data_IF_272066528730
#
_entry.id   IF_272066528730
#
_cell.length_a   1.000
_cell.length_b   1.000
_cell.length_c   1.000
_cell.angle_alpha   90.00
_cell.angle_beta   90.00
_cell.angle_gamma   90.00
#
_symmetry.space_group_name_H-M   'P 1'
#
loop_
_entity.id
_entity.type
_entity.pdbx_description
1 polymer ?
#
# COMPACT_ATOMS: atom_id res chain seq x y z
N UNK A 1 19.74 1.27 12.67
CA UNK A 1 19.29 1.74 10.92
C UNK A 1 18.50 2.09 11.57
N UNK A 2 18.08 3.29 10.75
CA UNK A 2 17.25 4.32 10.90
C UNK A 2 16.00 4.16 9.39
N UNK A 3 15.27 3.40 9.23
CA UNK A 3 14.67 3.31 7.98
C UNK A 3 14.08 4.69 8.05
N UNK A 4 14.70 5.19 6.79
CA UNK A 4 14.41 5.93 5.49
C UNK A 4 13.36 5.38 4.72
N UNK A 5 11.94 5.84 4.87
CA UNK A 5 10.91 6.44 3.80
C UNK A 5 9.43 6.26 4.27
N UNK A 6 9.43 7.10 5.56
CA UNK A 6 8.41 7.90 5.74
C UNK A 6 8.03 9.02 5.09
N UNK A 7 7.41 9.23 4.30
CA UNK A 7 6.72 10.25 3.69
C UNK A 7 4.85 10.24 4.09
N UNK A 8 4.82 11.07 4.49
CA UNK A 8 3.14 11.28 5.19
C UNK A 8 2.38 11.09 3.90
N UNK A 9 1.96 10.47 3.77
CA UNK A 9 0.19 10.95 3.12
C UNK A 9 -0.97 10.49 3.96
N UNK A 10 -0.92 11.85 4.71
CA UNK A 10 -2.19 11.87 5.51
C UNK A 10 -2.31 11.04 7.25
N UNK A 11 -2.66 11.69 7.98
CA UNK A 11 -3.21 10.90 9.26
C UNK A 11 -3.61 9.72 9.02
N UNK A 12 -4.22 9.06 7.86
CA UNK A 12 -5.44 8.80 7.42
C UNK A 12 -5.02 7.52 6.46
N UNK A 13 -4.16 7.52 5.84
CA UNK A 13 -3.31 6.85 5.39
C UNK A 13 -1.59 6.48 4.64
N UNK A 14 -1.58 4.94 5.05
CA UNK A 14 -0.50 5.15 5.55
C UNK A 14 0.55 3.97 4.45
N UNK A 15 1.41 3.67 3.80
CA UNK A 15 2.04 2.49 2.93
C UNK A 15 3.05 2.15 3.90
N UNK A 16 3.37 0.75 4.09
CA UNK A 16 4.40 -0.28 4.34
C UNK A 16 4.57 -1.23 3.65
N UNK A 17 6.37 -1.14 3.64
CA UNK A 17 7.36 -1.66 2.76
C UNK A 17 7.77 -2.75 3.51
N UNK A 18 7.88 -4.17 2.97
CA UNK A 18 8.20 -5.03 3.67
C UNK A 18 9.04 -5.60 2.61
N UNK A 19 10.78 -5.92 2.71
CA UNK A 19 11.43 -6.65 1.55
C UNK A 19 12.38 -7.26 2.60
N UNK A 20 13.06 -8.50 1.77
CA UNK A 20 14.26 -9.17 1.64
C UNK A 20 14.64 -9.34 0.85
N UNK A 21 15.96 -9.99 1.03
CA UNK A 21 17.31 -9.95 -0.11
C UNK A 21 16.70 -11.84 0.23
N UNK A 22 16.75 -12.65 -1.33
CA UNK A 22 16.57 -13.86 -1.62
C UNK A 22 17.40 -14.67 -2.65
N UNK A 23 17.45 -15.74 -2.68
CA UNK A 23 18.48 -16.04 -3.98
C UNK A 23 17.50 -16.04 -5.17
N UNK A 24 18.51 -15.32 -6.42
CA UNK A 24 17.42 -15.76 -7.67
C UNK A 24 17.17 -16.62 -7.83
N UNK A 25 16.06 -16.94 -7.83
CA UNK A 25 15.28 -18.15 -8.74
C UNK A 25 14.15 -17.63 -9.63
N UNK A 26 13.66 -18.50 -10.35
CA UNK A 26 12.43 -18.22 -11.59
C UNK A 26 11.48 -17.57 -11.01
N UNK A 27 10.89 -17.58 -9.39
CA UNK A 27 10.27 -17.56 -8.35
C UNK A 27 10.59 -15.75 -8.45
N UNK A 28 11.81 -15.71 -8.31
CA UNK A 28 12.08 -14.75 -7.65
C UNK A 28 13.14 -13.88 -8.92
N UNK A 29 12.50 -13.38 -9.82
CA UNK A 29 14.14 -13.23 -10.65
C UNK A 29 15.05 -11.81 -10.48
N UNK A 30 14.22 -11.02 -9.77
CA UNK A 30 15.20 -9.54 -9.27
C UNK A 30 16.33 -10.29 -7.83
N UNK A 31 15.67 -11.50 -7.30
CA UNK A 31 16.46 -11.70 -6.11
C UNK A 31 15.98 -11.31 -4.39
N UNK A 32 14.67 -10.72 -4.96
CA UNK A 32 14.43 -9.76 -4.13
C UNK A 32 12.76 -9.98 -3.64
N UNK A 33 12.48 -10.36 -1.93
CA UNK A 33 11.23 -10.65 -1.58
C UNK A 33 10.33 -9.71 -1.13
N UNK A 34 9.36 -8.88 -1.71
CA UNK A 34 8.57 -7.82 -1.26
C UNK A 34 7.43 -8.11 -1.20
N UNK A 35 6.84 -7.14 -0.46
CA UNK A 35 5.69 -7.07 -0.25
C UNK A 35 5.12 -5.41 0.48
N UNK A 36 4.37 -4.63 -0.50
CA UNK A 36 4.34 -3.20 -0.42
C UNK A 36 2.65 -3.13 -0.29
N UNK A 37 2.20 -2.40 0.95
CA UNK A 37 0.38 -2.78 1.29
C UNK A 37 0.34 -1.63 2.28
N UNK A 38 -0.84 -1.08 1.38
CA UNK A 38 -1.49 0.37 0.88
C UNK A 38 -2.17 0.04 2.38
N UNK A 39 -2.43 1.15 3.45
CA UNK A 39 -3.50 1.39 4.30
C UNK A 39 -4.20 2.34 4.75
N UNK A 40 -5.45 2.51 5.18
CA UNK A 40 -6.25 3.43 5.50
C UNK A 40 -6.55 3.02 7.28
N UNK A 41 -6.70 4.22 7.52
CA UNK A 41 -7.44 4.61 9.08
C UNK A 41 -8.83 4.58 9.05
N UNK A 42 -9.67 3.28 9.53
CA UNK A 42 -11.27 3.39 9.62
C UNK A 42 -11.19 3.04 10.92
N UNK A 43 -12.20 3.75 11.71
CA UNK A 43 -12.78 3.36 13.39
C UNK A 43 -11.16 3.01 13.92
N UNK A 44 -10.29 3.96 13.95
CA UNK A 44 -9.34 3.99 14.83
C UNK A 44 -8.20 2.77 14.52
N UNK A 45 -8.52 1.52 13.63
CA UNK A 45 -7.69 0.89 13.28
C UNK A 45 -7.24 1.16 11.91
N UNK A 46 -5.65 0.77 11.57
CA UNK A 46 -5.13 0.74 9.99
C UNK A 46 -5.47 -0.90 9.28
N UNK A 47 -6.40 -0.55 8.31
CA UNK A 47 -7.04 -1.54 7.18
C UNK A 47 -6.50 -1.61 6.10
N UNK A 48 -5.67 -2.69 5.64
CA UNK A 48 -4.86 -2.87 4.22
C UNK A 48 -6.00 -2.85 2.96
N UNK A 49 -6.08 -1.96 1.97
CA UNK A 49 -6.64 -1.63 1.48
C UNK A 49 -6.20 -2.10 -0.04
N UNK A 50 -5.09 -2.25 -0.55
CA UNK A 50 -4.56 -2.34 -2.00
C UNK A 50 -3.00 -2.94 -0.91
N UNK A 51 -2.25 -4.59 -1.53
CA UNK A 51 -1.12 -5.26 -1.64
C UNK A 51 -0.69 -5.31 -2.95
N UNK A 52 0.87 -5.13 -2.91
CA UNK A 52 1.67 -5.57 -3.96
C UNK A 52 2.45 -6.30 -3.47
N UNK A 53 3.08 -7.35 -3.86
CA UNK A 53 3.64 -8.67 -3.49
C UNK A 53 4.13 -9.37 -4.49
N UNK A 54 5.72 -9.75 -4.21
CA UNK A 54 6.07 -10.96 -5.02
C UNK A 54 6.14 -11.98 -5.02
N UNK A 55 5.48 -12.66 -3.97
CA UNK A 55 5.32 -13.76 -3.29
C UNK A 55 5.48 -15.24 -4.13
N UNK A 56 5.76 -16.02 -4.19
CA UNK A 56 5.93 -17.30 -4.92
C UNK A 56 4.34 -17.62 -4.49
N UNK A 57 3.30 -17.40 -5.42
CA UNK A 57 2.11 -18.16 -5.04
C UNK A 57 1.54 -19.36 -6.56
N UNK A 58 1.48 -20.37 -6.10
CA UNK A 58 0.64 -21.85 -6.82
C UNK A 58 1.58 -21.64 -8.16
N UNK A 59 3.00 -21.46 -7.97
CA UNK A 59 3.94 -21.55 -9.32
C UNK A 59 3.62 -20.60 -10.19
N UNK A 60 3.03 -19.87 -10.34
CA UNK A 60 2.92 -18.34 -11.12
C UNK A 60 3.89 -17.61 -10.55
N UNK A 61 5.13 -17.27 -11.77
CA UNK A 61 5.80 -16.33 -11.15
C UNK A 61 5.20 -14.73 -11.48
N UNK A 62 6.49 -14.09 -10.48
CA UNK A 62 6.00 -12.84 -10.50
C UNK A 62 5.19 -11.38 -9.09
N UNK A 63 5.16 -10.69 -9.87
CA UNK A 63 4.65 -9.28 -8.70
C UNK A 63 2.64 -9.45 -8.45
N UNK A 64 2.04 -9.69 -7.88
CA UNK A 64 0.57 -9.57 -7.68
C UNK A 64 -0.03 -8.82 -7.02
N UNK A 65 -0.97 -8.05 -7.82
CA UNK A 65 -1.54 -6.81 -7.07
C UNK A 65 -3.20 -7.37 -6.61
N UNK A 66 -3.09 -7.23 -5.50
CA UNK A 66 -4.22 -7.49 -4.37
C UNK A 66 -5.37 -6.57 -3.84
N UNK A 67 -6.45 -5.93 -4.45
CA UNK A 67 -7.27 -5.26 -4.03
C UNK A 67 -7.80 -6.04 -2.98
N UNK A 68 -8.29 -5.37 -2.04
CA UNK A 68 -8.86 -5.84 -0.48
C UNK A 68 -10.26 -5.22 -0.17
N UNK A 69 -11.26 -6.07 -0.08
CA UNK A 69 -12.55 -5.20 0.27
C UNK A 69 -12.89 -5.59 1.88
N UNK A 70 -13.30 -4.92 2.53
CA UNK A 70 -13.12 -5.02 3.78
C UNK A 70 -15.18 -5.25 4.31
N UNK A 71 -15.83 -4.80 3.41
CA UNK A 71 -17.49 -5.12 3.17
C UNK A 71 -18.19 -6.16 4.03
N UNK A 72 -16.50 -7.22 3.75
CA UNK A 72 -16.81 -8.54 3.94
C UNK A 72 -15.97 -8.47 5.19
N UNK A 73 -16.44 -8.67 6.56
CA UNK A 73 -15.72 -8.86 7.67
C UNK A 73 -14.13 -9.25 7.67
N UNK A 74 -14.05 -10.33 6.53
CA UNK A 74 -12.83 -11.21 5.94
C UNK A 74 -11.59 -10.25 5.06
N UNK A 75 -10.74 -10.37 4.49
CA UNK A 75 -9.83 -9.70 3.47
C UNK A 75 -10.25 -10.77 2.54
N UNK A 76 -10.53 -10.25 1.67
CA UNK A 76 -11.36 -11.01 0.26
C UNK A 76 -10.65 -10.24 -0.65
N UNK A 77 -9.86 -10.43 -1.12
CA UNK A 77 -9.11 -10.22 -2.51
C UNK A 77 -10.42 -9.82 -3.68
N UNK A 78 -10.02 -8.92 -4.16
CA UNK A 78 -11.49 -8.77 -4.95
C UNK A 78 -10.77 -8.76 -6.55
N UNK A 79 -9.60 -8.27 -6.50
CA UNK A 79 -8.93 -8.75 -7.67
C UNK A 79 -7.58 -8.66 -7.65
N UNK A 80 -7.04 -9.60 -8.40
CA UNK A 80 -5.46 -9.90 -8.72
C UNK A 80 -4.79 -9.88 -10.23
N UNK A 81 -3.72 -9.48 -10.43
CA UNK A 81 -2.68 -9.29 -11.69
C UNK A 81 -1.44 -9.68 -11.26
N UNK A 82 -1.21 -10.24 -12.42
CA UNK A 82 0.56 -10.36 -12.50
C UNK A 82 0.82 -9.69 -13.23
N UNK A 83 2.30 -8.96 -12.57
CA UNK A 83 3.41 -8.23 -13.49
C UNK A 83 4.58 -8.28 -13.06
N UNK A 84 5.55 -7.66 -13.81
CA UNK A 84 6.87 -7.87 -12.95
C UNK A 84 7.24 -6.25 -12.83
N UNK A 85 7.66 -6.10 -11.46
CA UNK A 85 7.80 -4.44 -11.33
C UNK A 85 8.97 -4.80 -9.63
N UNK A 86 9.57 -3.80 -9.68
CA UNK A 86 10.54 -3.45 -8.38
C UNK A 86 9.84 -3.17 -7.14
N UNK A 87 10.31 -3.46 -5.85
CA UNK A 87 9.31 -2.25 -4.69
C UNK A 87 8.93 -0.66 -4.89
N UNK A 88 10.17 -0.10 -5.46
CA UNK A 88 9.66 1.01 -5.89
C UNK A 88 8.58 1.18 -6.62
N UNK A 89 8.62 0.40 -7.79
CA UNK A 89 7.39 0.61 -8.60
C UNK A 89 6.07 -0.02 -7.95
N UNK A 90 5.99 -1.05 -7.18
CA UNK A 90 4.89 -1.48 -5.98
C UNK A 90 4.80 -0.35 -5.47
N UNK A 91 5.65 0.42 -4.69
CA UNK A 91 5.30 1.84 -4.04
C UNK A 91 4.32 2.37 -4.79
N UNK A 92 5.39 3.10 -5.82
CA UNK A 92 4.15 4.36 -7.06
C UNK A 92 2.81 3.94 -7.19
N UNK A 93 2.67 2.82 -7.53
CA UNK A 93 1.69 1.71 -7.88
C UNK A 93 0.26 2.05 -6.70
N UNK A 94 0.83 1.49 -5.55
CA UNK A 94 0.17 1.75 -4.39
C UNK A 94 -0.18 3.25 -3.87
N UNK A 95 0.98 4.31 -4.24
CA UNK A 95 0.52 5.72 -4.25
C UNK A 95 -0.53 5.93 -4.85
N UNK A 96 -0.22 5.56 -6.17
CA UNK A 96 -1.57 6.25 -6.91
C UNK A 96 -2.60 5.78 -6.55
N UNK A 97 -2.75 4.38 -6.25
CA UNK A 97 -3.93 3.67 -6.03
C UNK A 97 -4.77 4.45 -4.76
N UNK A 98 -3.41 4.99 -3.79
CA UNK A 98 -4.29 5.38 -2.47
C UNK A 98 -4.92 6.54 -2.71
N UNK A 99 -4.08 7.39 -3.26
CA UNK A 99 -4.38 9.01 -4.07
C UNK A 99 -5.56 9.01 -4.77
N UNK A 100 -5.69 7.81 -6.11
CA UNK A 100 -7.02 8.36 -6.59
C UNK A 100 -8.46 7.76 -5.81
N UNK A 101 -8.09 6.31 -5.25
CA UNK A 101 -9.36 5.64 -4.78
C UNK A 101 -10.06 6.83 -3.36
N UNK A 102 -8.68 7.52 -2.50
CA UNK A 102 -8.85 7.95 -0.97
C UNK A 102 -8.69 9.63 -1.21
N UNK A 103 -8.38 10.16 -2.39
CA UNK A 103 -8.26 11.34 -2.37
C UNK A 103 -9.43 12.26 -2.01
N UNK A 104 -10.57 12.07 -1.75
CA UNK A 104 -11.34 12.27 -0.63
C UNK A 104 -11.14 12.57 0.86
N UNK A 105 -10.77 11.39 1.17
CA UNK A 105 -9.93 11.42 2.77
C UNK A 105 -8.99 12.42 2.44
N UNK A 106 -8.21 12.75 1.76
CA UNK A 106 -6.94 13.59 1.41
C UNK A 106 -7.12 14.66 1.70
N UNK A 107 -8.18 14.96 0.70
CA UNK A 107 -8.92 16.69 0.64
C UNK A 107 -9.71 17.27 1.88
N UNK A 108 -10.88 16.06 2.55
CA UNK A 108 -11.25 16.12 3.99
C UNK A 108 -10.43 16.61 4.66
N UNK A 109 -8.59 16.30 5.03
CA UNK A 109 -8.34 16.66 5.92
C UNK A 109 -7.40 17.65 5.92
N UNK A 110 -7.01 18.24 4.44
CA UNK A 110 -6.51 19.38 4.23
C UNK A 110 -7.40 20.81 4.55
N UNK A 111 -8.84 20.94 4.16
CA UNK A 111 -9.44 21.49 4.79
C UNK A 111 -9.95 21.62 6.28
N UNK A 112 -9.94 20.31 6.69
CA UNK A 112 -10.29 20.86 8.52
C UNK A 112 -9.05 20.89 9.33
N UNK A 113 -7.18 20.73 8.47
CA UNK A 113 -6.63 21.64 9.50
C UNK A 113 -6.08 22.66 9.08
N UNK A 114 -6.51 23.23 7.44
CA UNK A 114 -6.87 24.54 7.66
C UNK A 114 -7.83 25.46 8.60
N UNK A 115 -9.24 25.03 8.72
CA UNK A 115 -10.22 25.58 9.03
C UNK A 115 -9.66 25.85 11.01
N UNK A 116 -8.82 24.58 11.67
CA UNK A 116 -8.17 24.41 12.92
C UNK A 116 -7.07 25.43 13.05
N UNK A 117 -6.63 25.73 11.69
CA UNK A 117 -5.72 26.86 12.35
C UNK A 117 -6.10 28.02 12.45
N UNK A 118 -6.90 28.50 11.44
CA UNK A 118 -7.81 30.18 11.37
C UNK A 118 -8.43 29.93 12.47
N UNK A 119 -9.10 28.53 13.27
CA UNK A 119 -9.96 28.77 14.38
C UNK A 119 -9.22 29.23 15.45
N UNK A 120 -7.99 29.12 15.86
CA UNK A 120 -6.92 29.47 16.63
C UNK A 120 -6.38 31.33 16.50
N UNK A 121 -6.30 31.68 15.50
CA UNK A 121 -5.69 33.33 15.38
C UNK A 121 -6.63 33.90 15.63
#
# INVERSE_FOLDING_TARGET
MQDTNNVPLSEWVNIKIRSQKVPKTKEHPIGIDFAVIGQILTNGEWENVVQIDNSAHEGKTGTHIHYLDKRIRTKRIVRDKELIVSPEQAYDEVKKHLEKQYAHLIEKNQKNENDNRNSNS
#
